data_IF_508982600618
#
_entry.id   IF_508982600618
#
_cell.length_a   1.000
_cell.length_b   1.000
_cell.length_c   1.000
_cell.angle_alpha   90.00
_cell.angle_beta   90.00
_cell.angle_gamma   90.00
#
_symmetry.space_group_name_H-M   'P 1'
#
loop_
_entity.id
_entity.type
_entity.pdbx_description
1 polymer ?
#
# COMPACT_ATOMS: atom_id res chain seq x y z
N UNK A 1 -6.39 4.70 20.21
CA UNK A 1 -6.72 4.91 20.99
C UNK A 1 -5.72 3.37 21.46
N UNK A 2 -4.34 3.61 21.39
CA UNK A 2 -3.39 2.32 21.62
C UNK A 2 -2.47 2.70 22.99
N UNK A 3 -3.34 2.31 24.09
CA UNK A 3 -2.36 2.21 25.42
C UNK A 3 -1.82 0.70 25.19
N UNK A 4 -0.81 0.68 24.72
CA UNK A 4 -0.24 -0.94 24.15
C UNK A 4 -0.46 -1.89 25.09
N UNK A 5 -0.57 -1.50 26.39
CA UNK A 5 -1.06 -2.35 27.96
C UNK A 5 -2.12 -1.97 28.27
N UNK A 6 -3.12 -2.70 28.71
CA UNK A 6 -4.39 -2.65 29.07
C UNK A 6 -4.03 -3.90 30.22
N UNK A 7 -2.39 -4.16 30.36
CA UNK A 7 -2.21 -5.38 31.52
C UNK A 7 -2.18 -4.61 32.49
N UNK A 8 -3.08 -4.96 33.65
CA UNK A 8 -3.57 -5.42 34.76
C UNK A 8 -2.13 -6.51 35.34
N UNK A 9 -1.24 -5.64 35.59
CA UNK A 9 0.75 -6.17 36.14
C UNK A 9 -0.30 -6.98 37.24
N UNK A 10 -0.16 -7.94 37.23
CA UNK A 10 -0.18 -8.37 38.57
C UNK A 10 1.07 -8.05 39.20
N UNK A 11 0.86 -6.90 40.23
CA UNK A 11 1.77 -6.42 41.38
C UNK A 11 2.15 -7.69 42.06
N UNK A 12 3.03 -8.17 42.52
CA UNK A 12 3.45 -9.05 43.46
C UNK A 12 3.66 -8.04 45.16
N UNK A 13 2.52 -8.17 45.43
CA UNK A 13 2.09 -7.16 46.91
C UNK A 13 3.12 -8.03 47.91
N UNK A 14 4.18 -8.01 48.65
CA UNK A 14 4.69 -8.73 49.92
C UNK A 14 3.45 -8.60 50.75
N UNK A 15 3.62 -10.12 51.84
CA UNK A 15 2.74 -10.17 52.88
C UNK A 15 2.61 -9.66 53.62
N UNK A 16 1.45 -9.34 54.11
CA UNK A 16 0.67 -8.03 55.10
C UNK A 16 1.20 -8.14 56.26
N UNK A 17 1.62 -7.73 57.47
CA UNK A 17 1.58 -7.44 58.68
C UNK A 17 0.43 -8.45 59.42
N UNK A 18 1.17 -9.33 60.51
CA UNK A 18 0.58 -10.21 61.64
C UNK A 18 -0.89 -9.12 61.69
N UNK A 19 -2.32 -9.48 61.71
CA UNK A 19 -3.31 -8.66 62.09
C UNK A 19 -3.57 -7.13 61.64
N UNK A 20 -2.80 -6.89 60.12
CA UNK A 20 -2.86 -5.60 59.44
C UNK A 20 -2.59 -5.77 58.31
N UNK A 21 -3.30 -4.58 57.41
CA UNK A 21 -3.10 -4.77 56.09
C UNK A 21 -2.30 -4.01 55.73
N UNK A 22 -1.23 -3.11 56.36
CA UNK A 22 -0.30 -2.87 56.24
C UNK A 22 1.52 -3.46 55.87
N UNK A 23 2.13 -3.45 55.13
CA UNK A 23 3.34 -3.66 55.15
C UNK A 23 4.72 -2.86 56.04
N UNK A 24 5.66 -3.73 55.94
CA UNK A 24 7.43 -2.88 56.10
C UNK A 24 7.48 -3.76 57.42
N UNK A 25 8.65 -2.85 57.82
CA UNK A 25 9.17 -3.20 59.15
C UNK A 25 8.66 -2.95 60.39
N UNK A 26 8.10 -1.74 60.26
CA UNK A 26 6.91 -1.46 61.13
C UNK A 26 5.46 -1.36 60.82
N UNK A 27 5.33 -1.89 59.65
CA UNK A 27 3.48 -2.02 59.57
C UNK A 27 2.86 -0.55 58.87
N UNK A 28 3.92 0.63 58.50
CA UNK A 28 3.42 2.02 58.08
C UNK A 28 3.30 1.67 56.87
N UNK A 29 3.28 1.06 56.01
CA UNK A 29 3.10 1.16 54.62
C UNK A 29 2.25 0.02 54.12
N UNK A 30 1.27 1.49 53.41
CA UNK A 30 -0.21 0.82 53.13
C UNK A 30 0.62 -0.35 52.16
N UNK A 31 -0.24 -1.62 51.95
CA UNK A 31 -0.37 -2.53 50.63
C UNK A 31 -1.21 -2.17 49.65
N UNK A 32 -1.64 -0.98 49.21
CA UNK A 32 -2.15 -0.72 47.97
C UNK A 32 -1.63 -0.54 46.72
N UNK A 33 -2.03 -1.09 45.87
CA UNK A 33 -1.15 -0.66 44.55
C UNK A 33 -0.43 0.70 44.32
N UNK A 34 -1.00 1.15 44.59
CA UNK A 34 -0.90 3.15 44.79
C UNK A 34 0.17 3.40 45.43
N UNK A 35 0.31 3.10 46.47
CA UNK A 35 1.06 3.60 47.75
C UNK A 35 3.06 2.75 47.42
N UNK A 36 2.74 1.38 46.57
CA UNK A 36 3.63 0.89 46.57
C UNK A 36 4.52 1.20 44.72
N UNK A 37 3.54 2.09 44.35
CA UNK A 37 4.32 2.38 42.95
C UNK A 37 4.22 4.08 42.76
N UNK A 38 3.97 4.39 43.74
CA UNK A 38 3.65 5.82 43.60
C UNK A 38 2.76 6.46 42.74
N UNK A 39 3.23 8.20 42.52
CA UNK A 39 2.10 8.62 42.04
C UNK A 39 2.67 8.56 40.12
N UNK A 40 1.61 8.20 38.93
CA UNK A 40 1.71 8.14 37.36
C UNK A 40 2.38 9.03 37.03
N UNK A 41 3.48 9.10 36.15
CA UNK A 41 4.03 10.32 35.49
C UNK A 41 3.40 10.77 34.05
N UNK A 42 3.95 11.67 33.68
CA UNK A 42 3.67 12.08 32.53
C UNK A 42 2.19 12.60 32.24
N UNK A 43 1.18 12.69 33.19
CA UNK A 43 0.10 13.19 32.90
C UNK A 43 -1.01 11.66 33.11
N UNK A 44 -0.77 10.36 33.20
CA UNK A 44 -1.43 9.87 33.23
C UNK A 44 -2.20 9.38 34.67
N UNK A 45 -3.29 8.40 34.58
CA UNK A 45 -3.83 8.42 35.73
C UNK A 45 -3.70 6.99 36.03
N UNK A 46 -3.59 7.21 37.55
CA UNK A 46 -3.32 6.14 38.29
C UNK A 46 -4.87 5.77 39.36
N UNK A 47 -5.37 4.76 38.77
CA UNK A 47 -7.20 4.68 39.62
C UNK A 47 -6.79 3.36 39.90
N UNK A 48 -7.04 3.49 41.77
CA UNK A 48 -7.07 2.52 42.50
C UNK A 48 -8.24 2.41 43.46
N UNK A 49 -8.94 1.14 43.09
CA UNK A 49 -10.19 0.43 43.84
C UNK A 49 -9.67 0.31 45.08
N UNK A 50 -10.35 1.17 46.46
CA UNK A 50 -10.53 1.02 47.89
C UNK A 50 -10.79 -0.37 48.49
N UNK A 51 -11.84 -1.30 47.84
CA UNK A 51 -12.26 -2.58 48.03
C UNK A 51 -11.19 -3.81 47.59
N UNK A 52 -10.54 -3.62 46.90
CA UNK A 52 -10.00 -4.68 46.30
C UNK A 52 -8.34 -4.43 46.43
N UNK A 53 -7.64 -5.21 47.54
CA UNK A 53 -6.34 -4.64 47.32
C UNK A 53 -5.16 -5.18 45.68
N UNK A 54 -6.21 -5.92 45.27
CA UNK A 54 -5.41 -6.65 44.14
C UNK A 54 -5.75 -5.70 42.42
N UNK A 55 -7.02 -5.09 42.71
CA UNK A 55 -7.23 -4.25 41.49
C UNK A 55 -6.83 -3.19 41.52
N UNK A 56 -5.84 -2.79 40.49
CA UNK A 56 -5.77 -1.02 39.96
C UNK A 56 -6.14 -1.15 38.51
N UNK A 57 -6.20 0.30 37.77
CA UNK A 57 -6.22 0.43 36.43
C UNK A 57 -5.62 1.44 36.27
N UNK A 58 -4.21 1.73 35.20
CA UNK A 58 -3.77 2.54 35.11
C UNK A 58 -4.35 3.44 33.46
N UNK A 59 -4.37 4.47 33.26
CA UNK A 59 -5.13 5.46 32.13
C UNK A 59 -3.83 5.99 32.08
N UNK A 60 -3.39 5.19 30.43
CA UNK A 60 -2.41 5.96 29.93
C UNK A 60 -2.31 7.23 29.24
N UNK A 61 -1.39 8.17 29.27
CA UNK A 61 -0.88 8.82 28.31
C UNK A 61 -0.68 8.50 27.01
N UNK A 62 -1.10 8.94 25.64
CA UNK A 62 -0.54 8.64 24.31
C UNK A 62 0.62 8.84 24.18
N UNK A 63 1.22 7.45 23.50
CA UNK A 63 2.82 7.27 23.22
C UNK A 63 3.67 7.30 24.34
N UNK A 64 3.34 6.83 25.56
CA UNK A 64 4.18 6.45 26.72
C UNK A 64 4.04 4.60 26.87
N UNK A 65 4.64 4.27 27.70
CA UNK A 65 5.13 2.62 28.13
C UNK A 65 5.86 2.86 29.63
N UNK A 66 5.69 1.50 30.13
CA UNK A 66 6.30 1.34 31.29
C UNK A 66 5.48 1.27 32.71
N UNK A 67 5.36 0.48 33.78
CA UNK A 67 4.50 0.59 34.82
C UNK A 67 4.23 1.78 35.22
N UNK A 68 4.54 2.97 35.20
CA UNK A 68 4.24 4.17 36.12
C UNK A 68 4.30 5.09 34.32
N UNK A 69 4.29 4.79 33.17
CA UNK A 69 3.91 5.74 31.78
C UNK A 69 5.31 6.49 32.18
N UNK A 70 6.43 5.86 32.68
CA UNK A 70 7.92 6.91 32.81
C UNK A 70 8.26 6.80 31.26
N UNK A 71 8.09 6.28 30.54
CA UNK A 71 8.91 6.23 29.21
C UNK A 71 8.42 6.07 27.87
N UNK A 72 8.82 6.94 26.39
CA UNK A 72 8.21 6.76 25.82
C UNK A 72 8.32 5.72 24.95
N UNK A 73 6.92 5.42 24.50
CA UNK A 73 7.06 4.08 23.32
C UNK A 73 7.85 4.62 22.04
N UNK A 74 9.14 3.60 21.79
CA UNK A 74 9.78 3.65 20.41
C UNK A 74 9.18 3.28 19.51
N UNK A 75 8.17 3.85 18.70
CA UNK A 75 7.89 3.00 17.37
C UNK A 75 8.96 2.30 16.72
N UNK A 76 9.64 2.97 16.50
CA UNK A 76 11.20 2.52 14.94
C UNK A 76 12.02 1.33 15.95
N UNK A 77 11.82 1.24 17.31
CA UNK A 77 12.58 0.25 17.81
C UNK A 77 12.71 -0.96 17.28
N UNK A 78 11.27 -1.58 16.57
CA UNK A 78 11.41 -2.98 15.47
C UNK A 78 11.03 -2.56 14.56
N UNK A 79 11.47 -1.64 13.87
CA UNK A 79 11.04 -1.05 12.43
C UNK A 79 12.32 -0.99 11.70
N UNK A 80 12.22 -1.36 10.71
CA UNK A 80 13.39 -2.02 9.29
C UNK A 80 13.00 -0.93 8.50
N UNK A 81 13.00 0.52 7.92
CA UNK A 81 12.73 0.99 6.68
C UNK A 81 13.72 0.46 5.63
N UNK A 82 12.89 -0.09 4.51
CA UNK A 82 14.08 -0.80 3.65
C UNK A 82 14.47 0.25 2.91
N UNK A 83 16.12 0.00 2.46
CA UNK A 83 16.62 0.52 1.42
C UNK A 83 17.45 1.80 2.05
N UNK A 84 17.74 1.66 3.33
CA UNK A 84 18.22 2.95 3.64
C UNK A 84 17.55 4.70 4.03
N UNK A 85 16.06 3.80 4.11
CA UNK A 85 14.90 4.70 4.82
C UNK A 85 15.48 4.75 6.39
N UNK A 86 15.03 6.30 6.48
CA UNK A 86 15.06 6.81 7.71
C UNK A 86 13.92 6.91 8.77
N UNK A 87 13.75 6.17 9.22
CA UNK A 87 12.45 5.88 10.63
C UNK A 87 12.63 7.19 11.70
N UNK A 88 11.43 7.92 11.56
CA UNK A 88 11.19 8.71 12.85
C UNK A 88 10.17 8.26 13.54
N UNK A 89 10.13 9.10 14.42
CA UNK A 89 8.73 8.72 15.28
C UNK A 89 8.07 9.88 15.56
N UNK A 90 6.80 8.98 15.54
CA UNK A 90 5.97 9.90 15.40
C UNK A 90 4.59 10.03 17.22
N UNK A 91 3.62 10.61 17.32
CA UNK A 91 3.40 10.63 18.29
C UNK A 91 2.24 9.62 18.71
N UNK A 92 2.24 8.79 18.05
CA UNK A 92 1.25 7.64 17.62
C UNK A 92 1.54 6.36 16.79
N UNK A 93 2.90 6.84 15.91
CA UNK A 93 3.33 5.22 15.27
C UNK A 93 4.42 6.12 15.19
N UNK A 94 5.01 5.30 14.00
CA UNK A 94 6.39 6.01 12.79
C UNK A 94 6.33 5.75 11.39
N UNK A 95 7.19 6.60 11.07
CA UNK A 95 7.31 7.12 9.63
C UNK A 95 8.51 6.79 9.32
N UNK A 96 8.83 6.02 7.68
CA UNK A 96 9.58 5.98 7.66
C UNK A 96 10.08 6.84 5.81
N UNK A 97 10.91 7.89 6.51
CA UNK A 97 11.44 8.84 5.09
C UNK A 97 12.02 8.26 4.03
N UNK A 98 11.66 7.78 2.86
CA UNK A 98 11.86 7.32 1.92
C UNK A 98 12.65 8.22 0.38
N UNK A 99 13.99 7.37 0.48
CA UNK A 99 15.03 8.35 -0.66
C UNK A 99 14.49 7.81 -2.10
N UNK A 100 14.62 8.52 -3.45
CA UNK A 100 14.82 8.05 -4.76
C UNK A 100 13.70 7.70 -5.16
N UNK A 101 12.89 8.17 -4.94
CA UNK A 101 11.68 7.61 -5.47
C UNK A 101 10.68 6.39 -5.51
N UNK A 102 11.31 5.99 -3.91
CA UNK A 102 10.48 4.55 -3.28
C UNK A 102 9.89 4.89 -2.28
N UNK A 103 8.23 3.95 -2.49
CA UNK A 103 7.59 4.62 -1.33
C UNK A 103 6.98 3.08 -1.14
N UNK A 104 5.88 3.27 -0.15
CA UNK A 104 5.64 2.06 0.72
C UNK A 104 5.60 2.65 2.34
N UNK A 105 4.94 1.66 3.45
CA UNK A 105 5.07 2.00 4.42
C UNK A 105 6.65 1.78 5.25
N UNK A 106 7.16 0.95 4.95
CA UNK A 106 8.60 0.65 5.46
C UNK A 106 9.69 1.41 4.25
N UNK A 107 9.04 1.86 3.29
CA UNK A 107 10.02 2.11 1.88
C UNK A 107 10.54 0.86 0.82
N UNK A 108 9.32 -0.19 1.11
CA UNK A 108 9.43 -1.41 0.39
C UNK A 108 9.45 -1.42 -1.47
N UNK A 109 8.75 -0.80 -1.63
CA UNK A 109 8.10 -0.20 -3.13
C UNK A 109 9.71 0.66 -3.94
N UNK A 110 9.82 0.47 -5.05
CA UNK A 110 10.70 0.77 -5.75
C UNK A 110 10.02 1.23 -6.97
N UNK A 111 9.79 2.64 -7.25
CA UNK A 111 9.46 3.40 -8.64
C UNK A 111 10.30 2.76 -9.56
N UNK A 112 10.15 1.47 -10.29
CA UNK A 112 10.59 1.09 -11.51
C UNK A 112 9.79 2.18 -12.76
N UNK A 113 10.53 2.81 -13.39
CA UNK A 113 9.61 3.64 -14.42
C UNK A 113 8.96 2.28 -15.73
N UNK A 114 8.89 1.06 -15.43
CA UNK A 114 8.32 -0.07 -15.86
C UNK A 114 7.14 -0.43 -15.95
N UNK A 115 6.18 0.24 -15.34
CA UNK A 115 4.92 0.13 -14.98
C UNK A 115 4.41 0.61 -16.32
N UNK A 116 4.53 2.09 -16.92
CA UNK A 116 4.26 2.40 -18.60
C UNK A 116 4.90 1.63 -19.36
N UNK A 117 6.02 0.80 -19.12
CA UNK A 117 5.83 0.22 -20.86
C UNK A 117 5.57 -1.40 -20.74
N UNK A 118 5.04 -1.93 -19.68
CA UNK A 118 4.23 -2.84 -19.34
C UNK A 118 3.01 -3.20 -19.82
N UNK A 119 2.13 -1.91 -19.83
CA UNK A 119 0.82 -1.52 -19.99
C UNK A 119 0.90 -1.06 -21.42
N UNK A 120 1.95 0.08 -22.16
CA UNK A 120 2.34 0.10 -23.66
C UNK A 120 2.66 -0.93 -24.70
N UNK A 121 3.43 -2.39 -23.98
CA UNK A 121 3.98 -3.53 -24.66
C UNK A 121 2.59 -4.31 -25.32
N UNK A 122 1.73 -4.29 -24.43
CA UNK A 122 0.48 -4.99 -24.44
C UNK A 122 -0.39 -4.43 -24.99
N UNK A 123 -0.58 -3.22 -25.22
CA UNK A 123 -1.74 -2.32 -26.18
C UNK A 123 -0.99 -2.31 -27.88
N UNK A 124 0.18 -2.49 -28.14
CA UNK A 124 1.03 -2.34 -29.27
C UNK A 124 0.46 -3.36 -30.02
N UNK A 125 0.60 -5.08 -29.08
CA UNK A 125 0.44 -6.40 -29.78
C UNK A 125 -0.92 -6.36 -30.09
N UNK A 126 -1.98 -6.01 -29.38
CA UNK A 126 -3.44 -5.85 -29.61
C UNK A 126 -3.71 -4.88 -30.75
N UNK A 127 -3.47 -4.16 -30.56
CA UNK A 127 -3.44 -3.19 -31.87
C UNK A 127 -3.10 -3.92 -33.54
N UNK A 128 -1.44 -4.31 -33.36
CA UNK A 128 -1.45 -4.65 -34.53
C UNK A 128 -2.07 -6.13 -34.88
N UNK A 129 -2.46 -6.72 -33.88
CA UNK A 129 -3.95 -8.12 -34.43
C UNK A 129 -4.39 -7.82 -34.75
N UNK A 130 -5.02 -6.41 -34.21
CA UNK A 130 -6.46 -6.12 -34.82
C UNK A 130 -6.81 -5.79 -36.42
N UNK A 131 -5.37 -5.10 -36.51
CA UNK A 131 -5.01 -4.44 -37.84
C UNK A 131 -5.02 -5.59 -39.15
N UNK A 132 -4.38 -7.22 -38.36
CA UNK A 132 -4.26 -8.09 -39.30
C UNK A 132 -5.40 -8.43 -40.17
N UNK A 133 -5.85 -8.74 -38.28
CA UNK A 133 -7.76 -9.47 -38.40
C UNK A 133 -8.38 -8.62 -39.50
N UNK A 134 -8.52 -7.55 -39.18
CA UNK A 134 -9.20 -6.22 -40.19
C UNK A 134 -9.10 -7.04 -41.56
N UNK A 135 -7.82 -6.65 -42.19
CA UNK A 135 -7.10 -6.65 -43.87
C UNK A 135 -7.02 -7.97 -43.96
N UNK A 136 -6.95 -9.41 -43.25
CA UNK A 136 -7.78 -10.92 -43.84
C UNK A 136 -9.37 -10.64 -43.96
N UNK A 137 -10.08 -10.13 -43.19
CA UNK A 137 -11.51 -10.19 -42.91
C UNK A 137 -11.44 -9.28 -44.20
N UNK A 138 -11.36 -8.27 -44.74
CA UNK A 138 -11.25 -7.18 -45.60
C UNK A 138 -11.24 -8.50 -46.96
N UNK A 139 -9.81 -8.94 -47.37
CA UNK A 139 -9.71 -9.87 -48.17
C UNK A 139 -10.95 -10.94 -48.32
N UNK A 140 -10.94 -11.99 -47.20
CA UNK A 140 -11.77 -12.67 -47.00
C UNK A 140 -13.55 -12.36 -47.85
N UNK A 141 -14.05 -11.14 -47.04
CA UNK A 141 -15.16 -10.48 -47.62
C UNK A 141 -15.08 -10.35 -49.32
N UNK A 142 -13.90 -9.78 -49.84
CA UNK A 142 -14.47 -9.57 -51.24
C UNK A 142 -13.71 -10.91 -51.66
N UNK A 143 -12.86 -12.11 -51.46
CA UNK A 143 -13.24 -13.34 -52.47
C UNK A 143 -14.38 -14.00 -52.37
N UNK A 144 -15.35 -13.91 -50.94
CA UNK A 144 -16.55 -14.26 -51.01
C UNK A 144 -17.36 -13.69 -51.99
N UNK A 145 -17.23 -12.38 -52.10
CA UNK A 145 -18.51 -11.92 -53.02
C UNK A 145 -18.15 -11.79 -54.39
N UNK A 146 -16.87 -11.86 -54.77
CA UNK A 146 -16.15 -12.54 -56.31
C UNK A 146 -16.75 -13.65 -56.16
N UNK A 147 -16.52 -15.17 -55.35
CA UNK A 147 -16.40 -16.11 -55.74
C UNK A 147 -18.12 -16.73 -55.49
N UNK A 148 -18.72 -16.10 -54.40
CA UNK A 148 -19.80 -16.59 -54.07
C UNK A 148 -20.97 -16.11 -54.72
N UNK A 149 -20.90 -14.56 -55.13
CA UNK A 149 -22.18 -13.74 -55.68
C UNK A 149 -21.64 -13.54 -57.68
N UNK A 150 -20.54 -13.37 -58.17
CA UNK A 150 -19.72 -13.08 -58.86
C UNK A 150 -19.95 -11.71 -58.84
N UNK A 151 -19.76 -10.86 -58.60
CA UNK A 151 -19.79 -9.11 -58.74
C UNK A 151 -18.34 -9.02 -57.85
N UNK A 152 -17.68 -8.71 -59.47
CA UNK A 152 -16.55 -8.16 -58.86
C UNK A 152 -16.34 -6.39 -59.07
N UNK A 153 -16.33 -5.58 -57.93
CA UNK A 153 -16.57 -4.51 -57.81
C UNK A 153 -15.06 -3.61 -58.74
N UNK A 154 -13.66 -4.44 -58.70
CA UNK A 154 -12.85 -4.35 -59.59
C UNK A 154 -13.00 -3.67 -61.23
N UNK A 155 -13.87 -4.47 -61.89
CA UNK A 155 -13.57 -5.18 -63.49
C UNK A 155 -14.10 -3.18 -63.92
N UNK A 156 -15.18 -2.57 -63.27
CA UNK A 156 -15.18 -0.82 -64.01
C UNK A 156 -13.95 -0.47 -63.70
N UNK A 157 -13.62 -0.21 -62.70
CA UNK A 157 -11.72 0.31 -62.31
C UNK A 157 -10.99 -0.20 -63.51
N UNK A 158 -10.76 -1.43 -63.57
CA UNK A 158 -9.86 -1.88 -64.42
C UNK A 158 -9.92 -1.37 -66.04
N UNK A 159 -11.34 -1.46 -66.27
CA UNK A 159 -11.91 -0.73 -68.04
C UNK A 159 -10.98 0.60 -68.00
N UNK A 160 -11.29 1.38 -67.39
CA UNK A 160 -10.95 3.12 -67.08
C UNK A 160 -9.57 3.20 -66.90
N UNK A 161 -8.56 2.14 -66.44
CA UNK A 161 -7.50 2.31 -66.65
C UNK A 161 -6.71 1.56 -68.23
N UNK A 162 -7.56 0.50 -68.47
CA UNK A 162 -7.23 0.28 -69.33
C UNK A 162 -7.33 1.33 -70.95
N UNK A 163 -8.45 1.52 -71.00
CA UNK A 163 -8.63 3.19 -72.02
C UNK A 163 -7.53 3.63 -71.36
N UNK A 164 -7.62 4.48 -70.09
CA UNK A 164 -6.34 5.74 -70.46
C UNK A 164 -4.69 5.44 -70.41
N UNK A 165 -4.63 4.13 -70.65
CA UNK A 165 -3.20 3.79 -71.02
C UNK A 165 -3.24 3.29 -72.49
N UNK A 166 -4.34 2.76 -73.58
CA UNK A 166 -4.34 2.91 -74.33
C UNK A 166 -4.88 4.11 -74.84
N UNK A 167 -5.46 5.26 -74.56
CA UNK A 167 -5.14 6.99 -74.87
C UNK A 167 -3.89 7.22 -74.80
N UNK A 168 -3.09 6.86 -73.82
CA UNK A 168 -1.85 7.53 -73.68
C UNK A 168 -0.94 6.82 -74.46
N UNK A 169 -0.36 5.53 -74.65
CA UNK A 169 -0.01 5.21 -75.76
C UNK A 169 -0.46 5.85 -77.10
N UNK A 170 -1.64 6.01 -77.44
CA UNK A 170 -1.72 6.68 -78.75
C UNK A 170 -0.88 7.83 -78.88
N UNK A 171 -1.46 8.93 -77.75
CA UNK A 171 -0.52 9.90 -77.94
C UNK A 171 1.34 10.01 -78.09
N UNK A 172 1.61 8.96 -77.33
CA UNK A 172 3.02 8.80 -77.34
C UNK A 172 3.78 8.21 -78.88
N UNK A 173 2.93 7.68 -80.13
CA UNK A 173 2.66 7.50 -81.51
C UNK A 173 2.57 8.77 -81.83
N UNK A 174 1.98 9.43 -81.90
CA UNK A 174 1.72 10.95 -82.64
C UNK A 174 2.81 11.94 -82.44
N UNK A 175 3.65 11.78 -80.72
CA UNK A 175 4.24 12.58 -80.69
C UNK A 175 6.04 12.43 -81.30
N UNK A 176 5.90 10.96 -81.99
CA UNK A 176 7.41 10.83 -82.65
C UNK A 176 7.08 10.93 -83.79
#
# INVERSE_FOLDING_TARGET
MICLDKSISSIFVPNPCFNSTNIGINCDISSTPCSLLGPCENDGICICNKTSNTKFIFICTLGYEGRRWERRINYCSNINCHHHGICRLSLTDYVCHCFNGRYGQNCELITKEKNIYQIISKSIAYVAIIGIVSEVSFVIIMDILKYGFGIDPTRKTIKYIRKQKSFQNRKRIIQR
#
